data_IF_320246110965
#
_entry.id   IF_320246110965
#
_cell.length_a   1.000
_cell.length_b   1.000
_cell.length_c   1.000
_cell.angle_alpha   90.00
_cell.angle_beta   90.00
_cell.angle_gamma   90.00
#
_symmetry.space_group_name_H-M   'P 1'
#
loop_
_entity.id
_entity.type
_entity.pdbx_description
1 polymer ?
#
# COMPACT_ATOMS: atom_id res chain seq x y z
N UNK A 1 -26.93 21.36 -23.77
CA UNK A 1 -25.55 20.75 -23.39
C UNK A 1 -24.81 21.28 -24.39
N UNK A 2 -23.23 21.11 -24.08
CA UNK A 2 -22.24 20.37 -23.21
C UNK A 2 -21.80 21.35 -22.39
N UNK A 3 -21.02 19.77 -21.35
CA UNK A 3 -19.96 20.01 -20.43
C UNK A 3 -19.51 20.77 -20.50
N UNK A 4 -18.25 21.06 -19.08
CA UNK A 4 -18.08 20.69 -17.64
C UNK A 4 -16.85 21.60 -17.33
N UNK A 5 -16.71 22.28 -15.92
CA UNK A 5 -15.45 21.96 -15.79
C UNK A 5 -15.89 22.19 -13.55
N UNK A 6 -15.04 20.58 -13.80
CA UNK A 6 -15.05 19.99 -12.71
C UNK A 6 -14.70 20.75 -11.04
N UNK A 7 -15.75 20.86 -10.32
CA UNK A 7 -16.02 21.83 -9.15
C UNK A 7 -14.77 20.45 -8.42
N UNK A 8 -14.43 21.00 -7.28
CA UNK A 8 -13.63 20.70 -6.41
C UNK A 8 -12.58 20.12 -5.96
N UNK A 9 -11.41 20.73 -6.17
CA UNK A 9 -10.08 20.98 -5.36
C UNK A 9 -10.58 20.39 -3.89
N UNK A 10 -10.62 19.12 -3.35
CA UNK A 10 -10.94 18.71 -2.11
C UNK A 10 -9.60 19.32 -1.22
N UNK A 11 -10.13 20.54 -0.46
CA UNK A 11 -9.16 21.22 0.49
C UNK A 11 -8.10 20.46 1.04
N UNK A 12 -7.25 21.00 1.52
CA UNK A 12 -5.70 20.73 2.38
C UNK A 12 -6.30 20.82 4.11
N UNK A 13 -6.70 19.86 4.56
CA UNK A 13 -7.09 19.38 5.97
C UNK A 13 -6.15 18.45 6.39
N UNK A 14 -4.90 18.49 7.40
CA UNK A 14 -4.25 17.35 7.39
C UNK A 14 -5.23 16.37 8.49
N UNK A 15 -5.24 14.73 8.29
CA UNK A 15 -5.83 13.98 8.53
C UNK A 15 -5.91 14.50 10.42
N UNK A 16 -7.43 13.97 11.02
CA UNK A 16 -7.29 14.54 12.51
C UNK A 16 -6.57 13.05 12.70
N UNK A 17 -6.19 13.81 14.22
CA UNK A 17 -5.19 12.41 14.71
C UNK A 17 -6.14 11.04 15.94
N UNK A 18 -5.45 9.89 16.18
CA UNK A 18 -4.32 9.60 15.09
C UNK A 18 -4.26 9.48 13.90
N UNK A 19 -3.18 9.45 12.97
CA UNK A 19 -3.28 8.91 11.65
C UNK A 19 -3.50 7.21 12.00
N UNK A 20 -5.00 6.76 11.11
CA UNK A 20 -4.46 5.50 11.07
C UNK A 20 -4.10 4.78 10.05
N UNK A 21 -3.40 3.96 10.22
CA UNK A 21 -2.62 2.96 8.81
C UNK A 21 -3.60 2.21 8.53
N UNK A 22 -3.87 2.61 7.40
CA UNK A 22 -5.01 1.81 5.95
C UNK A 22 -4.58 1.42 5.15
N UNK A 23 -5.03 -0.08 4.54
CA UNK A 23 -4.76 -0.13 3.21
C UNK A 23 -4.54 0.44 2.30
N UNK A 24 -5.26 1.94 2.22
CA UNK A 24 -4.71 2.96 1.14
C UNK A 24 -3.64 3.28 1.78
N UNK A 25 -2.98 3.68 2.80
CA UNK A 25 -1.71 4.36 3.31
C UNK A 25 -0.73 3.21 2.71
N UNK A 26 -0.92 2.22 3.15
CA UNK A 26 -0.04 0.57 2.37
C UNK A 26 0.18 0.87 1.04
N UNK A 27 -0.67 1.55 0.17
CA UNK A 27 -0.76 1.30 -1.40
C UNK A 27 -0.28 2.06 -1.72
N UNK A 28 -0.14 3.58 -0.86
CA UNK A 28 -0.29 4.86 -1.63
C UNK A 28 1.73 5.21 -2.15
N UNK A 29 2.27 5.08 -3.13
CA UNK A 29 3.20 5.29 -3.64
C UNK A 29 3.72 6.53 -2.94
N UNK A 30 3.29 7.27 -2.24
CA UNK A 30 3.67 8.49 -1.43
C UNK A 30 4.29 8.31 -0.22
N UNK A 31 3.78 6.84 0.45
CA UNK A 31 4.35 6.83 1.30
C UNK A 31 5.65 6.50 1.92
N UNK A 32 6.45 6.91 2.97
CA UNK A 32 7.41 6.99 3.00
C UNK A 32 7.60 5.40 3.42
N UNK A 33 9.26 4.78 3.16
CA UNK A 33 9.51 3.50 3.33
C UNK A 33 9.57 3.46 4.55
N UNK A 34 9.71 4.46 5.57
CA UNK A 34 9.72 3.66 7.05
C UNK A 34 8.78 3.53 7.52
N UNK A 35 7.83 4.39 6.69
CA UNK A 35 5.87 3.78 7.24
C UNK A 35 5.76 2.40 6.91
N UNK A 36 5.90 2.04 5.63
CA UNK A 36 5.73 0.71 5.09
C UNK A 36 6.63 -0.48 6.23
N UNK A 37 7.60 -0.19 6.18
CA UNK A 37 8.46 -0.63 7.53
C UNK A 37 8.17 -0.88 8.43
N UNK A 38 7.17 0.07 9.21
CA UNK A 38 6.39 0.16 9.91
C UNK A 38 5.32 -0.98 10.47
N UNK A 39 4.80 -1.03 9.33
CA UNK A 39 3.43 -1.54 9.10
C UNK A 39 3.84 -3.09 9.09
N UNK A 40 5.11 -3.07 8.13
CA UNK A 40 5.26 -4.98 8.14
C UNK A 40 5.77 -5.41 9.60
N UNK A 41 6.58 -5.22 10.33
CA UNK A 41 6.73 -5.30 11.62
C UNK A 41 5.56 -5.13 12.82
N UNK A 42 4.67 -4.28 12.31
CA UNK A 42 3.44 -4.33 13.48
C UNK A 42 2.27 -5.17 13.32
N UNK A 43 2.01 -4.31 11.85
CA UNK A 43 0.51 -4.63 11.51
C UNK A 43 0.40 -5.88 10.38
N UNK A 44 0.32 -6.92 10.98
CA UNK A 44 0.33 -8.48 9.88
C UNK A 44 -1.09 -8.41 8.90
N UNK A 45 -2.06 -7.79 9.09
CA UNK A 45 -3.15 -7.51 8.18
C UNK A 45 -2.91 -6.54 7.05
N UNK A 46 -2.05 -5.71 7.35
CA UNK A 46 -1.90 -5.27 5.97
C UNK A 46 -0.38 -4.98 5.22
N UNK A 47 0.39 -6.25 5.95
CA UNK A 47 1.47 -6.69 5.08
C UNK A 47 1.17 -6.87 3.27
N UNK A 48 0.06 -7.64 3.20
CA UNK A 48 -0.55 -8.12 2.05
C UNK A 48 -0.76 -6.76 0.79
N UNK A 49 -0.82 -5.82 1.53
CA UNK A 49 -0.98 -4.09 0.77
C UNK A 49 -0.02 -3.80 0.55
N UNK A 50 1.01 -3.93 1.51
CA UNK A 50 2.44 -3.51 1.40
C UNK A 50 3.21 -3.93 -0.12
N UNK A 51 2.75 -5.60 -0.49
CA UNK A 51 2.82 -5.66 -1.10
C UNK A 51 2.84 -4.98 -2.93
N UNK A 52 1.64 -4.66 -2.74
CA UNK A 52 0.74 -3.97 -3.75
C UNK A 52 1.37 -2.38 -3.66
N UNK A 53 2.25 -2.07 -3.46
CA UNK A 53 3.05 -0.75 -3.23
C UNK A 53 4.04 -0.32 -4.61
N UNK A 54 4.32 0.16 -5.49
CA UNK A 54 4.92 0.36 -6.20
C UNK A 54 6.41 0.96 -5.33
N UNK A 55 6.38 1.07 -4.40
CA UNK A 55 7.56 1.65 -3.87
C UNK A 55 8.13 0.70 -2.81
N UNK A 56 7.76 0.01 -2.43
CA UNK A 56 7.97 -1.46 -1.85
C UNK A 56 9.25 -1.68 -2.04
N UNK A 57 10.78 -2.12 -1.74
CA UNK A 57 11.84 -2.65 -1.95
C UNK A 57 11.70 -3.91 -1.99
N UNK A 58 12.75 -4.63 -2.81
CA UNK A 58 12.77 -5.74 -2.63
C UNK A 58 13.00 -6.56 -0.83
N UNK A 59 14.17 -5.99 -0.52
CA UNK A 59 14.33 -6.14 0.97
C UNK A 59 13.00 -6.38 2.06
N UNK A 60 12.15 -4.89 1.55
CA UNK A 60 10.68 -5.14 2.38
C UNK A 60 9.66 -6.14 1.95
N UNK A 61 9.85 -6.48 0.80
CA UNK A 61 9.23 -7.29 0.22
C UNK A 61 9.74 -8.88 0.89
N UNK A 62 11.14 -9.22 0.72
CA UNK A 62 11.26 -10.71 1.41
C UNK A 62 11.28 -10.74 2.83
N UNK A 63 11.93 -9.88 3.78
CA UNK A 63 10.66 -9.67 4.84
C UNK A 63 9.55 -9.88 4.63
N UNK A 64 8.70 -9.28 4.29
CA UNK A 64 7.30 -9.68 4.03
C UNK A 64 6.94 -11.12 4.13
N UNK A 65 8.14 -11.85 2.91
CA UNK A 65 7.60 -13.15 2.97
C UNK A 65 7.53 -13.78 3.49
N UNK A 66 8.77 -13.92 4.16
CA UNK A 66 9.16 -14.43 5.21
C UNK A 66 8.69 -14.17 6.84
N UNK A 67 7.76 -13.64 7.37
CA UNK A 67 6.92 -13.24 7.87
C UNK A 67 5.73 -13.93 8.15
N UNK A 68 5.56 -13.70 6.82
CA UNK A 68 3.84 -14.23 6.26
C UNK A 68 2.88 -13.10 6.94
N UNK A 69 1.28 -13.43 6.78
CA UNK A 69 -0.34 -12.92 7.01
C UNK A 69 -0.70 -13.35 6.68
N UNK A 70 -2.11 -12.51 6.56
CA UNK A 70 -3.55 -12.64 6.37
C UNK A 70 -2.97 -12.43 4.78
N UNK A 71 -3.60 -13.94 3.82
CA UNK A 71 -3.23 -13.27 2.11
C UNK A 71 -1.71 -13.08 1.57
N UNK A 72 -0.62 -12.72 2.64
CA UNK A 72 0.44 -12.44 1.83
C UNK A 72 0.87 -13.88 1.06
N UNK A 73 0.92 -14.60 0.98
CA UNK A 73 1.17 -15.97 -0.04
C UNK A 73 0.24 -15.45 -1.41
N UNK A 74 -1.00 -15.20 -1.06
CA UNK A 74 -1.91 -15.12 -2.61
C UNK A 74 -1.42 -13.74 -3.02
N UNK A 75 -1.13 -12.51 -2.25
CA UNK A 75 -0.67 -11.44 -3.24
C UNK A 75 0.06 -11.43 -3.60
N UNK A 76 1.58 -11.83 -3.09
CA UNK A 76 2.64 -12.63 -3.95
C UNK A 76 2.23 -13.16 -5.31
N UNK A 77 1.38 -14.15 -4.95
CA UNK A 77 0.83 -15.52 -6.29
C UNK A 77 0.50 -14.13 -7.37
N UNK A 78 -0.83 -13.05 -7.07
CA UNK A 78 -1.33 -12.31 -8.03
C UNK A 78 0.02 -10.93 -8.68
N UNK A 79 1.03 -10.78 -7.85
CA UNK A 79 2.26 -10.17 -8.33
C UNK A 79 2.81 -10.49 -9.00
N UNK A 80 3.21 -11.91 -9.15
CA UNK A 80 4.00 -12.32 -9.52
C UNK A 80 3.48 -12.50 -11.25
N UNK A 81 2.13 -12.86 -11.13
CA UNK A 81 1.09 -13.47 -12.14
C UNK A 81 0.97 -12.27 -13.25
N UNK A 82 1.12 -11.00 -12.48
CA UNK A 82 1.25 -10.09 -12.99
C UNK A 82 2.02 -9.30 -14.25
N UNK A 83 3.68 -10.16 -13.50
CA UNK A 83 4.62 -9.60 -14.27
C UNK A 83 4.99 -10.55 -15.43
N UNK A 84 4.65 -12.02 -15.36
CA UNK A 84 4.61 -13.04 -16.66
C UNK A 84 3.27 -12.69 -17.24
N UNK A 85 2.10 -10.97 -17.26
CA UNK A 85 1.53 -11.01 -18.32
C UNK A 85 2.32 -9.90 -18.76
N UNK A 86 3.07 -8.88 -18.77
CA UNK A 86 4.35 -8.17 -20.20
C UNK A 86 4.94 -8.26 -20.66
#
# INVERSE_FOLDING_TARGET
>A
MPIQSNTTQKASMPPQPPIILTPLVAVDPTTQPKILWYIAKHIPELRKWVIANPTADAQLLEYISQQGGPDVRYSFEVLFSAYDKS
#
